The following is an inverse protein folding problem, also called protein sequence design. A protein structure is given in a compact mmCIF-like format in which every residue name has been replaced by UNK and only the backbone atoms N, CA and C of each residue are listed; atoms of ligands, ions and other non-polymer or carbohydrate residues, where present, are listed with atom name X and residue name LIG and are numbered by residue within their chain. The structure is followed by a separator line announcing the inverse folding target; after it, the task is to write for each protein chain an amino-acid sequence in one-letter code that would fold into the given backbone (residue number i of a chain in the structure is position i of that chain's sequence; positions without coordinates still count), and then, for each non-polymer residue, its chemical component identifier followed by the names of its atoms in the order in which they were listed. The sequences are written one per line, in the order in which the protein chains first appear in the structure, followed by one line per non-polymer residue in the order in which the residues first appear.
data_IF_316963429713
#
_entry.id   IF_316963429713
#
_cell.length_a   1.000
_cell.length_b   1.000
_cell.length_c   1.000
_cell.angle_alpha   90.00
_cell.angle_beta   90.00
_cell.angle_gamma   90.00
#
_symmetry.space_group_name_H-M   'P 1'
#
loop_
_entity.id
_entity.type
_entity.pdbx_description
1 polymer ?
2 non-polymer ?
3 non-polymer ?
4 water ?
#
# COMPACT_ATOMS: atom_id res chain seq x y z
N UNK A 4 18.14 9.10 -27.08
CA UNK A 4 17.41 7.84 -26.89
C UNK A 4 16.34 7.97 -25.81
N UNK A 5 15.47 6.96 -25.77
CA UNK A 5 14.35 6.88 -24.83
C UNK A 5 13.17 6.37 -25.65
N UNK A 6 12.58 5.23 -25.29
CA UNK A 6 12.76 4.49 -24.03
C UNK A 6 14.17 4.27 -23.44
N UNK A 7 14.26 4.43 -22.11
CA UNK A 7 15.48 4.19 -21.36
C UNK A 7 15.32 3.11 -20.28
N UNK A 8 14.17 2.45 -20.27
CA UNK A 8 13.91 1.36 -19.34
C UNK A 8 13.55 0.10 -20.12
N UNK A 9 14.11 -1.04 -19.72
CA UNK A 9 13.72 -2.30 -20.31
C UNK A 9 12.27 -2.64 -19.94
N UNK A 10 11.38 -2.58 -20.92
CA UNK A 10 9.97 -2.83 -20.70
C UNK A 10 9.72 -4.32 -20.47
N UNK A 11 8.77 -4.63 -19.60
CA UNK A 11 8.44 -6.02 -19.28
C UNK A 11 7.50 -6.67 -20.29
N UNK A 12 7.96 -7.77 -20.88
CA UNK A 12 7.09 -8.64 -21.64
C UNK A 12 6.60 -9.71 -20.67
N UNK A 13 5.53 -10.44 -21.03
CA UNK A 13 5.13 -11.53 -20.14
C UNK A 13 6.29 -12.49 -19.90
N UNK A 14 7.13 -12.69 -20.90
CA UNK A 14 8.30 -13.56 -20.75
C UNK A 14 9.24 -13.03 -19.68
N UNK A 15 9.66 -11.78 -19.85
CA UNK A 15 10.60 -11.16 -18.92
C UNK A 15 9.99 -11.04 -17.52
N UNK A 16 8.71 -10.68 -17.46
CA UNK A 16 8.01 -10.59 -16.19
C UNK A 16 8.09 -11.88 -15.39
N UNK A 17 7.85 -13.00 -16.06
CA UNK A 17 7.90 -14.30 -15.40
C UNK A 17 9.30 -14.62 -14.90
N UNK A 18 10.30 -14.27 -15.70
CA UNK A 18 11.68 -14.48 -15.32
C UNK A 18 12.01 -13.66 -14.07
N UNK A 19 11.49 -12.45 -14.03
CA UNK A 19 11.72 -11.55 -12.89
C UNK A 19 11.22 -12.18 -11.60
N UNK A 20 9.99 -12.71 -11.64
CA UNK A 20 9.43 -13.37 -10.47
C UNK A 20 10.28 -14.56 -10.05
N UNK A 21 10.85 -15.26 -11.03
CA UNK A 21 11.65 -16.45 -10.75
C UNK A 21 12.96 -16.13 -10.04
N UNK A 22 13.45 -14.91 -10.21
CA UNK A 22 14.72 -14.52 -9.60
C UNK A 22 14.56 -13.45 -8.54
N UNK A 23 13.33 -13.17 -8.12
CA UNK A 23 13.11 -12.13 -7.11
C UNK A 23 12.04 -12.46 -6.07
N UNK A 24 10.93 -13.06 -6.50
CA UNK A 24 9.78 -13.26 -5.61
C UNK A 24 10.04 -14.34 -4.55
N UNK A 25 10.11 -13.92 -3.29
CA UNK A 25 10.31 -14.83 -2.17
C UNK A 25 9.08 -14.83 -1.27
N UNK A 26 7.96 -15.32 -1.79
CA UNK A 26 6.71 -15.28 -1.05
C UNK A 26 6.69 -16.27 0.11
N UNK A 27 6.45 -15.78 1.33
CA UNK A 27 6.32 -16.67 2.49
C UNK A 27 5.10 -17.57 2.33
N UNK A 28 5.26 -18.87 2.60
CA UNK A 28 4.20 -19.86 2.39
C UNK A 28 2.86 -19.42 2.98
N UNK A 29 2.89 -18.78 4.14
CA UNK A 29 1.66 -18.34 4.78
C UNK A 29 0.91 -17.32 3.92
N UNK A 30 1.65 -16.38 3.33
CA UNK A 30 1.05 -15.38 2.45
C UNK A 30 0.53 -16.03 1.16
N UNK A 31 1.29 -16.99 0.64
CA UNK A 31 0.86 -17.74 -0.53
C UNK A 31 -0.49 -18.41 -0.25
N UNK A 32 -0.60 -19.02 0.92
CA UNK A 32 -1.83 -19.67 1.34
C UNK A 32 -2.97 -18.67 1.50
N UNK A 33 -2.65 -17.50 2.02
CA UNK A 33 -3.63 -16.45 2.24
C UNK A 33 -4.31 -15.99 0.95
N UNK A 34 -3.57 -15.95 -0.16
CA UNK A 34 -4.16 -15.48 -1.41
C UNK A 34 -4.82 -16.60 -2.23
N UNK A 35 -4.39 -17.84 -1.99
CA UNK A 35 -5.12 -18.97 -2.53
C UNK A 35 -6.52 -18.98 -1.94
N UNK A 36 -6.61 -18.71 -0.64
CA UNK A 36 -7.90 -18.66 0.03
C UNK A 36 -8.72 -17.43 -0.36
N UNK A 37 -8.04 -16.31 -0.54
CA UNK A 37 -8.73 -15.09 -0.95
C UNK A 37 -9.33 -15.27 -2.34
N UNK A 38 -8.58 -15.94 -3.23
CA UNK A 38 -9.06 -16.22 -4.57
C UNK A 38 -10.27 -17.13 -4.52
N UNK A 39 -10.20 -18.13 -3.65
CA UNK A 39 -11.25 -19.13 -3.51
C UNK A 39 -12.54 -18.58 -2.90
N UNK A 40 -12.41 -17.62 -1.97
CA UNK A 40 -13.55 -17.20 -1.17
C UNK A 40 -14.11 -15.82 -1.50
N UNK A 41 -13.35 -15.01 -2.24
CA UNK A 41 -13.75 -13.63 -2.50
C UNK A 41 -13.80 -13.29 -3.99
N UNK A 42 -14.97 -12.85 -4.44
CA UNK A 42 -15.13 -12.46 -5.84
C UNK A 42 -14.29 -11.21 -6.13
N UNK A 43 -13.89 -10.53 -5.06
CA UNK A 43 -13.13 -9.29 -5.17
C UNK A 43 -11.64 -9.55 -4.99
N UNK A 44 -11.25 -10.82 -5.04
CA UNK A 44 -9.88 -11.26 -4.83
C UNK A 44 -8.83 -10.43 -5.59
N UNK A 45 -9.20 -9.90 -6.75
CA UNK A 45 -8.24 -9.23 -7.62
C UNK A 45 -7.65 -7.94 -7.04
N UNK A 46 -8.38 -7.28 -6.15
CA UNK A 46 -7.88 -6.06 -5.53
C UNK A 46 -6.80 -6.35 -4.49
N UNK A 47 -6.39 -7.60 -4.39
CA UNK A 47 -5.33 -7.99 -3.48
C UNK A 47 -3.98 -7.48 -3.96
N UNK A 48 -3.11 -7.13 -3.02
CA UNK A 48 -1.79 -6.60 -3.36
C UNK A 48 -0.95 -7.66 -4.06
N UNK A 49 -0.28 -7.25 -5.12
CA UNK A 49 0.61 -8.14 -5.85
C UNK A 49 1.75 -8.62 -4.95
N UNK A 50 2.04 -9.93 -4.98
CA UNK A 50 3.09 -10.50 -4.12
C UNK A 50 4.39 -9.72 -4.26
N UNK A 51 4.75 -9.35 -5.48
CA UNK A 51 6.01 -8.67 -5.73
C UNK A 51 5.99 -7.23 -5.22
N UNK A 52 4.84 -6.57 -5.29
CA UNK A 52 4.73 -5.21 -4.79
C UNK A 52 4.81 -5.21 -3.26
N UNK A 53 4.12 -6.16 -2.64
CA UNK A 53 4.14 -6.30 -1.20
C UNK A 53 5.56 -6.56 -0.71
N UNK A 54 6.31 -7.36 -1.46
CA UNK A 54 7.68 -7.69 -1.09
C UNK A 54 8.55 -6.43 -1.06
N UNK A 55 8.30 -5.52 -1.99
CA UNK A 55 8.99 -4.24 -2.03
C UNK A 55 8.65 -3.41 -0.80
N UNK A 56 7.39 -3.46 -0.39
CA UNK A 56 6.94 -2.77 0.82
C UNK A 56 7.67 -3.30 2.05
N UNK A 57 7.79 -4.62 2.11
CA UNK A 57 8.50 -5.26 3.23
C UNK A 57 9.94 -4.80 3.28
N UNK A 58 10.57 -4.66 2.11
CA UNK A 58 11.95 -4.21 2.03
C UNK A 58 12.09 -2.77 2.52
N UNK A 59 11.08 -1.95 2.23
CA UNK A 59 11.09 -0.56 2.66
C UNK A 59 10.97 -0.41 4.17
N UNK A 60 10.13 -1.24 4.78
CA UNK A 60 10.01 -1.27 6.24
C UNK A 60 11.37 -1.57 6.87
N UNK A 61 12.10 -2.51 6.29
CA UNK A 61 13.40 -2.89 6.82
C UNK A 61 14.45 -1.80 6.62
N UNK A 62 14.46 -1.16 5.45
CA UNK A 62 15.44 -0.12 5.16
C UNK A 62 15.26 1.09 6.07
N UNK A 63 14.00 1.47 6.31
CA UNK A 63 13.72 2.61 7.15
C UNK A 63 13.72 2.22 8.61
N UNK A 64 13.70 0.92 8.87
CA UNK A 64 13.49 0.42 10.21
C UNK A 64 12.23 1.09 10.76
N UNK A 65 11.15 0.97 10.00
CA UNK A 65 9.89 1.61 10.34
C UNK A 65 9.28 0.98 11.59
N UNK A 66 8.97 1.82 12.58
CA UNK A 66 8.44 1.34 13.85
C UNK A 66 6.95 1.65 13.99
N UNK A 67 6.46 2.51 13.10
CA UNK A 67 5.05 2.88 13.09
C UNK A 67 4.50 2.96 11.67
N UNK A 68 3.68 1.98 11.32
CA UNK A 68 3.17 1.86 9.95
C UNK A 68 1.64 1.92 9.93
N UNK A 69 1.10 2.53 8.90
CA UNK A 69 -0.35 2.48 8.66
C UNK A 69 -0.64 1.77 7.34
N UNK A 70 -1.63 0.89 7.38
CA UNK A 70 -2.03 0.13 6.21
C UNK A 70 -3.48 0.47 5.88
N UNK A 71 -3.68 1.36 4.90
CA UNK A 71 -5.02 1.78 4.51
C UNK A 71 -5.63 0.86 3.45
N UNK A 72 -6.60 0.05 3.86
CA UNK A 72 -7.22 -0.93 2.98
C UNK A 72 -6.76 -2.33 3.29
N UNK A 73 -7.39 -2.95 4.28
CA UNK A 73 -6.95 -4.25 4.78
C UNK A 73 -7.28 -5.40 3.83
N UNK A 74 -8.50 -5.40 3.32
CA UNK A 74 -9.02 -6.56 2.60
C UNK A 74 -8.80 -7.80 3.46
N UNK A 75 -8.12 -8.81 2.91
CA UNK A 75 -7.81 -10.01 3.69
C UNK A 75 -6.42 -9.92 4.32
N UNK A 76 -5.85 -8.72 4.30
CA UNK A 76 -4.65 -8.42 5.07
C UNK A 76 -3.32 -8.84 4.50
N UNK A 77 -3.21 -8.93 3.18
CA UNK A 77 -1.95 -9.34 2.56
C UNK A 77 -0.82 -8.34 2.81
N UNK A 78 -1.06 -7.07 2.50
CA UNK A 78 -0.05 -6.04 2.66
C UNK A 78 0.25 -5.77 4.13
N UNK A 79 -0.80 -5.88 4.97
CA UNK A 79 -0.65 -5.67 6.40
C UNK A 79 0.30 -6.71 7.00
N UNK A 80 0.16 -7.95 6.55
CA UNK A 80 1.00 -9.04 7.02
C UNK A 80 2.38 -8.99 6.39
N UNK A 81 2.44 -8.63 5.11
CA UNK A 81 3.71 -8.51 4.41
C UNK A 81 4.62 -7.53 5.13
N UNK A 82 4.08 -6.36 5.44
CA UNK A 82 4.82 -5.34 6.16
C UNK A 82 4.99 -5.70 7.63
N UNK A 83 3.95 -6.29 8.22
CA UNK A 83 4.00 -6.74 9.60
C UNK A 83 5.18 -7.66 9.87
N UNK A 84 5.44 -8.57 8.95
CA UNK A 84 6.53 -9.53 9.11
C UNK A 84 7.91 -8.87 9.06
N UNK A 85 7.98 -7.68 8.46
CA UNK A 85 9.25 -6.98 8.30
C UNK A 85 9.51 -6.01 9.45
N UNK A 86 8.47 -5.75 10.24
CA UNK A 86 8.57 -4.86 11.38
C UNK A 86 9.67 -5.26 12.35
N UNK A 87 10.43 -4.28 12.85
CA UNK A 87 11.39 -4.54 13.92
C UNK A 87 10.65 -4.92 15.20
N UNK A 88 11.36 -5.45 16.20
CA UNK A 88 10.73 -6.02 17.39
C UNK A 88 9.74 -5.07 18.06
N UNK A 89 10.02 -3.77 18.01
CA UNK A 89 9.19 -2.78 18.70
C UNK A 89 8.29 -2.01 17.74
N UNK A 90 8.11 -2.54 16.53
CA UNK A 90 7.29 -1.88 15.53
C UNK A 90 5.84 -2.29 15.61
N UNK A 91 4.95 -1.38 15.21
CA UNK A 91 3.53 -1.69 15.16
C UNK A 91 2.92 -1.20 13.85
N UNK A 92 1.84 -1.87 13.44
CA UNK A 92 1.12 -1.50 12.23
C UNK A 92 -0.36 -1.52 12.51
N UNK A 93 -1.04 -0.42 12.18
CA UNK A 93 -2.50 -0.42 12.24
C UNK A 93 -3.06 -0.48 10.83
N UNK A 94 -4.08 -1.31 10.65
CA UNK A 94 -4.65 -1.53 9.32
C UNK A 94 -6.10 -1.10 9.30
N UNK A 95 -6.50 -0.43 8.22
CA UNK A 95 -7.82 0.17 8.14
C UNK A 95 -8.68 -0.47 7.06
N UNK A 96 -9.95 -0.73 7.42
CA UNK A 96 -10.93 -1.20 6.47
C UNK A 96 -12.31 -1.02 7.09
N UNK A 97 -13.35 -1.21 6.29
CA UNK A 97 -14.71 -1.06 6.77
C UNK A 97 -15.47 -2.38 6.59
N UNK A 98 -14.81 -3.35 5.97
CA UNK A 98 -15.45 -4.63 5.66
C UNK A 98 -15.13 -5.69 6.70
N UNK A 99 -16.17 -6.22 7.35
CA UNK A 99 -15.99 -7.19 8.43
C UNK A 99 -15.60 -8.56 7.93
N UNK A 100 -16.19 -9.00 6.82
CA UNK A 100 -15.96 -10.33 6.30
C UNK A 100 -14.49 -10.56 5.99
N UNK A 101 -13.90 -9.65 5.21
CA UNK A 101 -12.50 -9.80 4.80
C UNK A 101 -11.50 -9.61 5.95
N UNK A 102 -11.77 -8.64 6.82
CA UNK A 102 -10.86 -8.37 7.93
C UNK A 102 -10.85 -9.51 8.94
N UNK A 103 -11.95 -10.26 9.02
CA UNK A 103 -12.01 -11.40 9.91
C UNK A 103 -11.00 -12.46 9.49
N UNK A 104 -10.90 -12.67 8.19
CA UNK A 104 -9.91 -13.60 7.65
C UNK A 104 -8.51 -13.06 7.87
N UNK A 105 -8.35 -11.74 7.69
CA UNK A 105 -7.10 -11.07 7.97
C UNK A 105 -6.62 -11.34 9.40
N UNK A 106 -7.47 -11.04 10.38
CA UNK A 106 -7.16 -11.32 11.79
C UNK A 106 -6.64 -12.74 11.94
N UNK A 107 -7.37 -13.67 11.33
CA UNK A 107 -7.07 -15.09 11.45
C UNK A 107 -5.65 -15.37 10.99
N UNK A 108 -5.27 -14.81 9.85
CA UNK A 108 -3.97 -15.10 9.26
C UNK A 108 -2.81 -14.40 9.97
N UNK A 109 -3.04 -13.19 10.46
CA UNK A 109 -1.96 -12.48 11.15
C UNK A 109 -1.79 -12.93 12.60
N UNK A 110 -2.80 -13.63 13.13
CA UNK A 110 -2.64 -14.35 14.39
C UNK A 110 -1.78 -15.58 14.10
N UNK A 111 -2.16 -16.31 13.06
CA UNK A 111 -1.45 -17.51 12.65
C UNK A 111 -0.01 -17.20 12.29
N UNK A 112 0.27 -15.94 12.01
CA UNK A 112 1.61 -15.51 11.64
C UNK A 112 2.42 -15.04 12.85
N UNK A 113 1.72 -14.84 13.97
CA UNK A 113 2.36 -14.41 15.20
C UNK A 113 2.47 -12.89 15.32
N UNK A 114 1.53 -12.17 14.71
CA UNK A 114 1.60 -10.71 14.65
C UNK A 114 0.44 -10.04 15.40
N UNK A 115 -0.23 -10.78 16.26
CA UNK A 115 -1.39 -10.24 16.97
C UNK A 115 -1.00 -9.05 17.86
N UNK A 116 0.25 -9.02 18.29
CA UNK A 116 0.74 -7.96 19.16
C UNK A 116 1.23 -6.74 18.37
N UNK A 117 1.56 -6.95 17.10
CA UNK A 117 2.09 -5.88 16.27
C UNK A 117 1.03 -5.24 15.39
N UNK A 118 0.04 -6.01 14.95
CA UNK A 118 -1.00 -5.48 14.07
C UNK A 118 -2.30 -5.23 14.82
N UNK A 119 -2.89 -4.06 14.59
CA UNK A 119 -4.18 -3.72 15.17
C UNK A 119 -5.16 -3.22 14.13
N UNK A 120 -6.32 -3.86 14.07
CA UNK A 120 -7.34 -3.51 13.11
C UNK A 120 -8.20 -2.33 13.56
N UNK A 121 -8.26 -1.29 12.73
CA UNK A 121 -9.16 -0.18 12.95
C UNK A 121 -10.33 -0.29 11.97
N UNK A 122 -11.44 -0.85 12.44
CA UNK A 122 -12.59 -1.09 11.57
C UNK A 122 -13.54 0.11 11.54
N UNK A 123 -13.37 0.95 10.52
CA UNK A 123 -14.24 2.09 10.29
C UNK A 123 -13.68 2.85 9.10
N UNK A 124 -14.45 3.80 8.55
CA UNK A 124 -13.91 4.59 7.42
C UNK A 124 -12.50 5.09 7.73
N UNK A 125 -11.57 4.90 6.80
CA UNK A 125 -10.19 5.33 6.99
C UNK A 125 -10.13 6.83 7.25
N UNK A 126 -11.01 7.56 6.56
CA UNK A 126 -11.20 8.99 6.78
C UNK A 126 -11.33 9.31 8.27
N UNK A 127 -12.10 8.50 8.99
CA UNK A 127 -12.34 8.72 10.41
C UNK A 127 -11.14 8.33 11.27
N UNK A 128 -10.58 7.16 11.00
CA UNK A 128 -9.40 6.69 11.71
C UNK A 128 -8.24 7.67 11.60
N UNK A 129 -8.05 8.24 10.42
CA UNK A 129 -6.98 9.20 10.20
C UNK A 129 -7.21 10.50 10.95
N UNK A 130 -8.47 10.93 11.02
CA UNK A 130 -8.80 12.18 11.70
C UNK A 130 -8.68 12.02 13.21
N UNK A 131 -9.04 10.85 13.71
CA UNK A 131 -8.87 10.55 15.12
C UNK A 131 -7.40 10.61 15.48
N UNK A 132 -6.57 9.93 14.68
CA UNK A 132 -5.13 9.91 14.92
C UNK A 132 -4.54 11.32 15.02
N UNK A 133 -4.93 12.20 14.10
CA UNK A 133 -4.47 13.59 14.13
C UNK A 133 -5.06 14.35 15.32
N UNK A 134 -6.38 14.35 15.40
CA UNK A 134 -7.09 15.07 16.47
C UNK A 134 -6.74 14.47 17.85
N UNK A 135 -5.85 13.48 17.87
CA UNK A 135 -5.38 12.89 19.12
C UNK A 135 -3.87 13.01 19.27
N UNK A 136 -3.27 13.95 18.55
CA UNK A 136 -1.85 14.24 18.67
C UNK A 136 -0.91 13.15 18.18
N UNK A 137 -1.07 12.72 16.93
CA UNK A 137 -0.20 11.71 16.35
C UNK A 137 0.47 12.22 15.08
N UNK A 138 0.29 13.50 14.79
CA UNK A 138 0.96 14.12 13.65
C UNK A 138 2.47 14.00 13.80
N UNK A 139 3.14 13.65 12.70
CA UNK A 139 4.60 13.51 12.66
C UNK A 139 5.10 12.22 13.33
N UNK A 140 4.17 11.31 13.65
CA UNK A 140 4.53 10.12 14.40
C UNK A 140 4.79 8.86 13.57
N UNK A 141 4.33 8.86 12.32
CA UNK A 141 4.42 7.65 11.51
C UNK A 141 5.57 7.66 10.51
N UNK A 142 6.08 6.47 10.21
CA UNK A 142 7.23 6.28 9.35
C UNK A 142 6.82 5.94 7.92
N UNK A 143 5.81 5.10 7.79
CA UNK A 143 5.40 4.58 6.49
C UNK A 143 3.89 4.40 6.42
N UNK A 144 3.28 4.99 5.41
CA UNK A 144 1.84 4.81 5.18
C UNK A 144 1.55 4.26 3.78
N UNK A 145 0.82 3.14 3.73
CA UNK A 145 0.46 2.50 2.47
C UNK A 145 -1.02 2.73 2.17
N UNK A 146 -1.29 3.47 1.10
CA UNK A 146 -2.65 3.84 0.73
C UNK A 146 -3.19 2.93 -0.36
N UNK A 147 -4.17 2.10 -0.01
CA UNK A 147 -4.70 1.11 -0.94
C UNK A 147 -6.16 0.75 -0.62
N UNK A 148 -7.01 1.77 -0.53
CA UNK A 148 -8.42 1.56 -0.26
C UNK A 148 -9.29 2.12 -1.39
N UNK A 149 -10.41 2.74 -1.05
CA UNK A 149 -11.26 3.35 -2.05
C UNK A 149 -10.52 4.47 -2.78
N UNK A 150 -10.45 4.37 -4.10
CA UNK A 150 -9.61 5.27 -4.91
C UNK A 150 -10.13 6.70 -4.94
N UNK A 151 -11.44 6.88 -4.75
CA UNK A 151 -12.03 8.21 -4.76
C UNK A 151 -11.38 9.11 -3.69
N UNK A 152 -10.94 8.51 -2.60
CA UNK A 152 -10.40 9.25 -1.48
C UNK A 152 -8.87 9.28 -1.38
N UNK A 153 -8.16 8.94 -2.45
CA UNK A 153 -6.71 8.85 -2.36
C UNK A 153 -6.07 10.21 -2.06
N UNK A 154 -6.61 11.28 -2.62
CA UNK A 154 -6.07 12.62 -2.35
C UNK A 154 -6.23 12.98 -0.88
N UNK A 155 -7.44 12.78 -0.36
CA UNK A 155 -7.70 12.95 1.06
C UNK A 155 -6.69 12.16 1.91
N UNK A 156 -6.65 10.85 1.68
CA UNK A 156 -5.73 9.97 2.42
C UNK A 156 -4.28 10.41 2.30
N UNK A 157 -3.92 10.89 1.11
CA UNK A 157 -2.56 11.38 0.86
C UNK A 157 -2.30 12.60 1.73
N UNK A 158 -3.22 13.55 1.66
CA UNK A 158 -3.12 14.80 2.40
C UNK A 158 -3.02 14.55 3.90
N UNK A 159 -3.83 13.60 4.39
CA UNK A 159 -3.82 13.23 5.79
C UNK A 159 -2.54 12.50 6.16
N UNK A 160 -2.05 11.68 5.24
CA UNK A 160 -0.84 10.89 5.47
C UNK A 160 0.40 11.77 5.60
N UNK A 161 0.39 12.91 4.91
CA UNK A 161 1.49 13.87 5.03
C UNK A 161 1.55 14.42 6.46
N UNK A 162 0.40 14.80 7.00
CA UNK A 162 0.34 15.35 8.34
C UNK A 162 0.85 14.34 9.36
N UNK A 163 0.54 13.07 9.15
CA UNK A 163 0.85 12.01 10.10
C UNK A 163 2.28 11.49 9.99
N UNK A 164 2.96 11.83 8.89
CA UNK A 164 4.30 11.32 8.65
C UNK A 164 5.35 12.17 9.35
N UNK A 165 6.35 11.49 9.91
CA UNK A 165 7.53 12.18 10.43
C UNK A 165 8.28 12.80 9.27
N UNK A 166 9.27 13.62 9.59
CA UNK A 166 10.16 14.15 8.58
C UNK A 166 10.94 12.97 8.00
N UNK A 167 10.90 12.82 6.69
CA UNK A 167 11.54 11.69 6.03
C UNK A 167 10.67 10.45 6.00
N UNK A 168 9.42 10.59 6.44
CA UNK A 168 8.46 9.50 6.36
C UNK A 168 8.09 9.19 4.93
N UNK A 169 7.45 8.04 4.70
CA UNK A 169 7.17 7.59 3.34
C UNK A 169 5.70 7.24 3.08
N UNK A 170 5.15 7.81 2.02
CA UNK A 170 3.84 7.42 1.52
C UNK A 170 3.99 6.48 0.33
N UNK A 171 3.31 5.34 0.38
CA UNK A 171 3.25 4.43 -0.77
C UNK A 171 1.82 4.35 -1.28
N UNK A 172 1.63 4.62 -2.57
CA UNK A 172 0.30 4.60 -3.16
C UNK A 172 0.21 3.57 -4.28
N UNK A 173 -0.75 2.66 -4.17
CA UNK A 173 -0.93 1.62 -5.18
C UNK A 173 -1.92 2.07 -6.25
N UNK A 174 -1.92 1.36 -7.38
CA UNK A 174 -2.91 1.55 -8.45
C UNK A 174 -2.88 2.91 -9.14
N UNK A 175 -1.69 3.52 -9.21
CA UNK A 175 -1.55 4.82 -9.87
C UNK A 175 -1.52 4.70 -11.40
N UNK A 176 -1.39 3.48 -11.91
CA UNK A 176 -1.34 3.27 -13.36
C UNK A 176 -2.67 2.80 -13.93
N UNK A 177 -3.52 2.25 -13.06
CA UNK A 177 -4.84 1.76 -13.47
C UNK A 177 -4.81 0.84 -14.69
N UNK A 178 -3.95 -0.18 -14.62
CA UNK A 178 -3.81 -1.15 -15.71
C UNK A 178 -3.60 -0.50 -17.08
N UNK A 179 -3.15 0.75 -17.08
CA UNK A 179 -2.84 1.45 -18.32
C UNK A 179 -3.83 2.54 -18.69
N UNK A 180 -5.05 2.44 -18.16
CA UNK A 180 -6.12 3.38 -18.49
C UNK A 180 -5.70 4.82 -18.27
N UNK A 181 -4.74 5.02 -17.37
CA UNK A 181 -4.37 6.36 -16.92
C UNK A 181 -3.66 7.14 -18.02
N UNK A 182 -3.07 6.41 -18.97
CA UNK A 182 -2.36 7.03 -20.09
C UNK A 182 -3.32 7.42 -21.21
N UNK A 183 -4.55 6.89 -21.13
CA UNK A 183 -5.59 7.22 -22.11
C UNK A 183 -6.38 8.44 -21.66
N UNK A 184 -5.95 9.61 -22.10
CA UNK A 184 -6.55 10.88 -21.67
C UNK A 184 -8.05 10.95 -21.96
N UNK A 185 -8.52 10.06 -22.83
CA UNK A 185 -9.92 10.06 -23.24
C UNK A 185 -10.75 8.96 -22.58
N UNK A 186 -10.14 8.21 -21.66
CA UNK A 186 -10.87 7.19 -20.92
C UNK A 186 -12.04 7.84 -20.19
N UNK A 187 -11.72 8.84 -19.38
CA UNK A 187 -12.72 9.77 -18.85
C UNK A 187 -13.64 9.26 -17.74
N UNK A 188 -13.54 7.97 -17.40
CA UNK A 188 -14.30 7.46 -16.26
C UNK A 188 -13.95 8.28 -15.02
N UNK A 189 -14.93 8.46 -14.13
CA UNK A 189 -14.75 9.29 -12.93
C UNK A 189 -13.43 9.02 -12.22
N UNK A 190 -13.18 7.74 -11.90
CA UNK A 190 -11.99 7.36 -11.15
C UNK A 190 -10.69 7.57 -11.92
N UNK A 191 -10.75 7.42 -13.24
CA UNK A 191 -9.56 7.61 -14.04
C UNK A 191 -9.10 9.07 -14.06
N UNK A 192 -10.06 9.98 -14.12
CA UNK A 192 -9.75 11.41 -14.10
C UNK A 192 -9.20 11.84 -12.73
N UNK A 193 -9.67 11.20 -11.67
CA UNK A 193 -9.19 11.48 -10.32
C UNK A 193 -7.72 11.10 -10.14
N UNK A 194 -7.34 9.95 -10.70
CA UNK A 194 -5.98 9.45 -10.58
C UNK A 194 -5.02 10.20 -11.50
N UNK A 195 -5.50 10.59 -12.66
CA UNK A 195 -4.70 11.41 -13.56
C UNK A 195 -4.43 12.76 -12.91
N UNK A 196 -5.46 13.32 -12.28
CA UNK A 196 -5.33 14.58 -11.58
C UNK A 196 -4.38 14.43 -10.39
N UNK A 197 -4.46 13.29 -9.72
CA UNK A 197 -3.66 13.02 -8.54
C UNK A 197 -2.17 12.84 -8.86
N UNK A 198 -1.89 12.09 -9.92
CA UNK A 198 -0.52 11.84 -10.33
C UNK A 198 0.24 13.12 -10.67
N UNK A 199 -0.45 14.05 -11.31
CA UNK A 199 0.14 15.35 -11.64
C UNK A 199 0.36 16.18 -10.38
N UNK A 200 -0.58 16.09 -9.45
CA UNK A 200 -0.49 16.79 -8.18
C UNK A 200 0.75 16.37 -7.40
N UNK A 201 0.97 15.06 -7.29
CA UNK A 201 2.12 14.52 -6.59
C UNK A 201 3.43 14.86 -7.29
N UNK A 202 3.43 14.74 -8.61
CA UNK A 202 4.61 15.06 -9.41
C UNK A 202 5.04 16.52 -9.22
N UNK A 203 4.08 17.40 -8.96
CA UNK A 203 4.35 18.82 -8.79
C UNK A 203 4.55 19.20 -7.32
N UNK A 204 4.14 18.30 -6.43
CA UNK A 204 4.20 18.57 -4.99
C UNK A 204 5.64 18.72 -4.49
N UNK A 205 5.96 19.91 -3.99
CA UNK A 205 7.30 20.21 -3.52
C UNK A 205 7.52 19.90 -2.05
N UNK A 206 6.52 19.27 -1.44
CA UNK A 206 6.62 18.86 -0.04
C UNK A 206 7.26 17.48 0.06
N UNK A 207 7.43 16.83 -1.08
CA UNK A 207 7.94 15.46 -1.12
C UNK A 207 8.99 15.24 -2.21
N UNK A 208 9.78 14.19 -2.05
CA UNK A 208 10.56 13.63 -3.14
C UNK A 208 9.86 12.34 -3.51
N UNK A 209 9.73 12.07 -4.81
CA UNK A 209 8.92 10.93 -5.23
C UNK A 209 9.51 10.11 -6.37
N UNK A 210 8.84 9.00 -6.64
CA UNK A 210 9.22 8.09 -7.71
C UNK A 210 8.01 7.21 -7.99
N UNK A 211 7.84 6.80 -9.24
CA UNK A 211 6.74 5.89 -9.59
C UNK A 211 7.30 4.56 -10.09
N UNK A 212 7.17 3.52 -9.26
CA UNK A 212 7.70 2.21 -9.57
C UNK A 212 6.69 1.38 -10.35
N UNK A 213 7.09 0.87 -11.52
CA UNK A 213 6.23 0.00 -12.33
C UNK A 213 6.21 -1.43 -11.79
N UNK A 214 5.85 -1.58 -10.52
CA UNK A 214 5.64 -2.89 -9.94
C UNK A 214 4.22 -2.93 -9.39
N UNK A 215 3.58 -4.10 -9.46
CA UNK A 215 2.16 -4.20 -9.18
C UNK A 215 1.42 -3.31 -10.17
N UNK A 216 0.36 -2.64 -9.73
CA UNK A 216 -0.37 -1.73 -10.60
C UNK A 216 0.24 -0.32 -10.54
N UNK A 217 1.54 -0.25 -10.28
CA UNK A 217 2.21 1.02 -10.14
C UNK A 217 2.24 1.44 -8.68
N UNK A 218 3.43 1.77 -8.20
CA UNK A 218 3.58 2.17 -6.81
C UNK A 218 4.32 3.50 -6.71
N UNK A 219 3.59 4.55 -6.36
CA UNK A 219 4.22 5.85 -6.14
C UNK A 219 4.76 5.94 -4.71
N UNK A 220 6.02 6.36 -4.61
CA UNK A 220 6.61 6.59 -3.30
C UNK A 220 6.87 8.09 -3.13
N UNK A 221 6.41 8.64 -2.01
CA UNK A 221 6.61 10.05 -1.71
C UNK A 221 7.20 10.23 -0.32
N UNK A 222 8.46 10.67 -0.28
CA UNK A 222 9.14 10.95 0.98
C UNK A 222 8.90 12.39 1.43
N UNK A 223 8.39 12.55 2.64
CA UNK A 223 8.14 13.86 3.20
C UNK A 223 9.45 14.60 3.49
N UNK A 224 9.67 15.71 2.79
CA UNK A 224 10.91 16.47 2.90
C UNK A 224 11.08 17.19 4.23
N UNK A 225 12.33 17.54 4.55
CA UNK A 225 12.66 18.28 5.76
C UNK A 225 12.09 19.70 5.73
X LIG B 1 -4.41 -2.40 -4.82
X LIG C 1 -3.87 -3.80 0.65
X LIG C 1 -4.96 -4.72 0.49
X LIG C 1 -5.90 -4.30 -0.62
X LIG C 1 -7.27 -3.82 -0.20
X LIG C 1 -8.47 -3.51 -1.49
X LIG C 1 -4.42 -6.08 0.19
X LIG C 1 -5.19 -6.94 -0.34
X LIG C 1 -3.22 -6.38 0.44
X LIG C 1 -9.57 -2.20 -1.01
X LIG C 1 -10.08 -2.25 0.33
X LIG C 1 -10.48 -0.89 0.75
X LIG C 1 -11.29 -3.08 0.40
X LIG C 1 -11.11 -4.09 1.31
X LIG C 1 -12.37 -2.19 0.85
X LIG C 1 -13.20 -2.82 1.73
X LIG C 1 -11.63 -1.09 1.54
X LIG C 1 -12.35 0.18 1.69
X LIG C 1 -13.20 0.73 0.82
X LIG C 1 -13.63 1.89 1.34
X LIG C 1 -13.05 2.07 2.54
X LIG C 1 -13.11 3.07 3.52
X LIG C 1 -13.95 4.22 3.33
X LIG C 1 -12.37 2.94 4.63
X LIG C 1 -11.59 1.88 4.82
X LIG C 1 -11.50 0.90 3.91
X LIG C 1 -12.22 0.98 2.76
#
# INVERSE_FOLDING_TARGET
SNAMSINTTLLTPELYQYLLQVSLREPPLLAELREETTRSFSTYAMQTAPEQAQLLALLVKLMQAKKVIDIGTFTGYSAIAMGLALPKDGTLITCDVDEKSTALAKEYWEKAGLSDKIGLRLSPAKDTLAELIHAGQAWQYDLIYIDADKANTDLYYEESLKLLREGGLIAVDNVLRRGQVADEENQSENNQLIRLFNQKVYKDERVDMILIPIGDGLTLARKKS
NI NI
SAH N CA CB CG SD C O OXT C5' C4' O4' C3' O3' C2' O2' C1' N9 C8 N7 C5 C6 N6 N1 C2 N3 C4
#
